data_IF_812600927170
#
_entry.id   IF_812600927170
#
_cell.length_a   1.000
_cell.length_b   1.000
_cell.length_c   1.000
_cell.angle_alpha   90.00
_cell.angle_beta   90.00
_cell.angle_gamma   90.00
#
_symmetry.space_group_name_H-M   'P 1'
#
loop_
_entity.id
_entity.type
_entity.pdbx_description
1 polymer ?
#
# COMPACT_ATOMS: atom_id res chain seq x y z
N UNK A 1 -0.56 -23.03 9.60
CA UNK A 1 1.01 -22.36 9.74
C UNK A 1 0.26 -20.86 10.13
N UNK A 2 0.33 -21.03 11.33
CA UNK A 2 -0.35 -19.51 11.74
C UNK A 2 0.53 -18.09 11.44
N UNK A 3 -0.01 -17.36 11.35
CA UNK A 3 0.23 -15.62 10.65
C UNK A 3 1.82 -15.20 11.71
N UNK A 4 2.74 -14.91 11.84
CA UNK A 4 3.38 -14.46 12.37
C UNK A 4 3.59 -13.12 13.37
N UNK A 5 2.54 -13.08 13.77
CA UNK A 5 1.97 -11.51 14.57
C UNK A 5 3.07 -11.27 15.04
N UNK A 6 3.21 -9.71 14.71
CA UNK A 6 4.43 -9.30 15.54
C UNK A 6 4.38 -9.20 17.03
N UNK A 7 5.12 -9.48 17.85
CA UNK A 7 5.29 -9.39 19.48
C UNK A 7 4.05 -8.25 20.19
N UNK A 8 3.27 -8.17 21.20
CA UNK A 8 2.67 -6.90 21.66
C UNK A 8 3.49 -6.22 22.16
N UNK A 9 3.51 -4.60 21.83
CA UNK A 9 3.98 -3.65 22.22
C UNK A 9 5.23 -2.95 21.17
N UNK A 10 5.51 -3.97 19.91
CA UNK A 10 6.60 -3.65 19.08
C UNK A 10 6.16 -2.26 18.30
N UNK A 11 4.81 -1.83 18.16
CA UNK A 11 4.36 -0.75 17.50
C UNK A 11 4.18 0.42 18.05
N UNK A 12 5.36 1.00 17.74
CA UNK A 12 5.54 2.70 18.48
C UNK A 12 3.97 3.40 18.52
N UNK A 13 3.79 3.46 17.50
CA UNK A 13 2.61 4.24 17.44
C UNK A 13 1.54 4.04 15.81
N UNK A 14 0.58 3.14 16.66
CA UNK A 14 -0.30 2.75 15.45
C UNK A 14 -1.52 3.71 15.04
N UNK A 15 -1.69 3.96 14.05
CA UNK A 15 -2.59 4.78 13.31
C UNK A 15 -3.91 3.36 12.56
N UNK A 16 -4.68 3.52 12.71
CA UNK A 16 -5.68 3.07 11.62
C UNK A 16 -6.20 3.48 10.68
N UNK A 17 -6.15 2.75 9.34
CA UNK A 17 -5.90 3.16 7.94
C UNK A 17 -7.27 3.06 8.08
N UNK A 18 -8.57 4.22 7.71
CA UNK A 18 -9.68 4.49 7.12
C UNK A 18 -10.45 4.53 6.02
N UNK A 19 -9.83 4.11 5.14
CA UNK A 19 -10.34 4.18 3.70
C UNK A 19 -11.06 2.83 3.15
N UNK A 20 -12.20 3.66 2.56
CA UNK A 20 -13.31 2.81 1.94
C UNK A 20 -12.13 1.96 0.58
N UNK A 21 -12.35 1.06 -0.18
CA UNK A 21 -11.50 0.13 -1.02
C UNK A 21 -12.43 -0.76 -1.69
N UNK A 22 -12.39 -1.26 -2.55
CA UNK A 22 -13.00 -2.30 -3.45
C UNK A 22 -13.02 -3.79 -2.93
N UNK A 23 -13.81 -4.82 -2.73
CA UNK A 23 -13.53 -5.53 -1.86
C UNK A 23 -13.11 -6.60 -2.64
N UNK A 24 -12.45 -6.72 -3.77
CA UNK A 24 -11.34 -7.70 -4.62
C UNK A 24 -10.23 -7.14 -4.24
N UNK A 25 -10.05 -5.64 -4.29
CA UNK A 25 -8.66 -5.26 -4.37
C UNK A 25 -8.24 -5.83 -2.68
N UNK A 26 -9.05 -5.62 -1.67
CA UNK A 26 -8.82 -5.94 -0.37
C UNK A 26 -8.48 -7.59 -0.26
N UNK A 27 -9.59 -8.11 -0.57
CA UNK A 27 -9.02 -9.68 -0.65
C UNK A 27 -7.86 -10.18 -1.00
N UNK A 28 -7.42 -9.58 -2.44
CA UNK A 28 -6.18 -9.76 -3.19
C UNK A 28 -5.06 -9.34 -2.10
N UNK A 29 -5.48 -7.61 -1.80
CA UNK A 29 -3.93 -7.77 -0.74
C UNK A 29 -3.76 -8.08 0.23
N UNK A 30 -4.93 -9.15 1.29
CA UNK A 30 -4.77 -9.74 2.41
C UNK A 30 -4.12 -11.39 1.75
N UNK A 31 -4.28 -11.73 0.97
CA UNK A 31 -3.67 -13.17 0.22
C UNK A 31 -2.22 -12.87 -0.35
N UNK A 32 -1.98 -11.63 -0.60
CA UNK A 32 0.07 -11.44 -0.93
C UNK A 32 0.64 -10.98 0.41
N UNK A 33 -0.67 -10.42 1.72
CA UNK A 33 0.58 -10.59 2.50
C UNK A 33 0.06 -11.81 3.69
N UNK A 34 -0.74 -12.66 3.17
CA UNK A 34 -0.39 -13.89 3.62
C UNK A 34 0.73 -15.00 2.81
N UNK A 35 0.98 -14.76 2.03
CA UNK A 35 1.97 -15.35 0.78
C UNK A 35 3.32 -14.59 1.23
N UNK A 36 3.21 -13.50 1.80
CA UNK A 36 4.41 -12.95 2.59
C UNK A 36 5.03 -13.54 4.06
N UNK A 37 4.00 -13.94 4.71
CA UNK A 37 3.87 -14.46 5.94
C UNK A 37 3.33 -13.18 6.82
N UNK A 38 3.21 -11.87 6.78
CA UNK A 38 3.04 -10.61 7.54
C UNK A 38 1.33 -10.60 7.42
N UNK A 39 1.37 -9.55 8.65
CA UNK A 39 -0.23 -9.21 8.51
C UNK A 39 -0.25 -7.84 7.23
N UNK A 40 -1.71 -7.70 6.67
CA UNK A 40 -2.04 -6.84 5.94
C UNK A 40 -1.64 -5.47 6.03
N UNK A 41 -1.43 -4.79 7.32
CA UNK A 41 -0.83 -3.50 8.13
C UNK A 41 0.93 -3.48 7.67
N UNK A 42 1.18 -4.57 8.17
CA UNK A 42 2.63 -5.02 8.19
C UNK A 42 3.16 -4.72 6.51
N UNK A 43 2.50 -5.64 5.87
CA UNK A 43 2.65 -5.20 4.61
C UNK A 43 2.62 -3.63 3.71
N UNK A 44 2.30 -3.18 4.42
CA UNK A 44 1.60 -1.18 4.36
C UNK A 44 2.65 -1.10 4.36
N UNK A 45 3.26 -0.92 5.67
CA UNK A 45 4.26 -0.07 5.95
C UNK A 45 5.62 -0.14 5.21
N UNK A 46 5.77 -1.75 5.01
CA UNK A 46 6.41 -2.03 3.74
C UNK A 46 6.91 -1.47 2.35
N UNK A 47 5.27 -1.57 1.87
CA UNK A 47 5.57 -1.69 0.65
C UNK A 47 5.34 0.64 0.58
N UNK A 48 5.27 1.30 1.55
CA UNK A 48 5.56 2.54 1.80
C UNK A 48 7.12 2.87 1.76
N UNK A 49 7.53 1.98 2.77
CA UNK A 49 9.14 2.38 2.82
C UNK A 49 9.92 2.10 1.38
N UNK A 50 9.32 1.11 0.70
CA UNK A 50 10.16 0.16 -0.46
C UNK A 50 9.52 0.76 -1.96
N UNK A 51 8.58 1.87 -1.98
CA UNK A 51 7.77 1.66 -3.32
C UNK A 51 8.83 3.19 -4.03
N UNK A 52 9.45 2.77 -5.04
CA UNK A 52 9.99 3.30 -6.36
C UNK A 52 9.32 4.64 -6.72
N UNK A 53 9.94 5.93 -6.29
CA UNK A 53 9.27 7.17 -6.46
C UNK A 53 9.88 7.72 -7.89
N UNK A 54 9.25 8.65 -8.59
CA UNK A 54 9.52 9.29 -9.79
C UNK A 54 10.64 10.78 -9.50
N UNK A 55 10.97 11.62 -9.94
CA UNK A 55 11.15 13.11 -9.66
C UNK A 55 10.04 13.58 -8.96
N UNK A 56 9.06 13.89 -9.16
CA UNK A 56 7.66 14.59 -8.42
C UNK A 56 7.49 13.69 -7.04
N UNK A 57 7.84 12.63 -6.63
CA UNK A 57 7.54 12.15 -5.54
C UNK A 57 6.53 11.28 -5.95
N UNK A 58 6.16 10.45 -6.75
CA UNK A 58 5.03 10.30 -7.06
C UNK A 58 5.37 8.43 -7.08
N UNK A 59 4.92 7.53 -7.37
CA UNK A 59 4.85 6.08 -7.20
C UNK A 59 5.05 5.90 -8.71
N UNK A 60 6.10 5.27 -9.53
CA UNK A 60 6.69 4.95 -10.76
C UNK A 60 4.96 4.28 -11.83
N UNK A 61 4.44 3.65 -10.69
CA UNK A 61 3.46 2.85 -11.15
C UNK A 61 2.29 3.85 -11.62
N UNK A 62 2.23 4.35 -10.49
CA UNK A 62 0.82 5.68 -10.59
C UNK A 62 1.04 6.13 -11.91
N UNK A 63 -0.09 6.28 -12.71
CA UNK A 63 -0.66 6.65 -13.98
C UNK A 63 -0.34 7.99 -14.03
N UNK A 64 0.41 8.14 -15.14
CA UNK A 64 0.66 10.08 -15.14
C UNK A 64 -1.03 10.35 -15.71
N UNK A 65 -1.33 11.39 -14.91
CA UNK A 65 -2.18 11.94 -15.62
C UNK A 65 -1.80 12.97 -16.64
N UNK A 66 -1.63 12.39 -17.56
CA UNK A 66 -0.96 13.68 -18.16
C UNK A 66 -1.99 14.53 -18.60
N UNK A 67 -1.83 15.73 -18.46
CA UNK A 67 -2.37 16.99 -18.16
C UNK A 67 -3.94 16.96 -19.47
N UNK A 68 -5.07 17.31 -18.53
CA UNK A 68 -6.05 17.44 -19.58
C UNK A 68 -5.48 18.06 -20.70
N UNK A 69 -5.90 17.86 -22.38
CA UNK A 69 -5.54 18.47 -23.71
C UNK A 69 -6.07 19.40 -23.44
N UNK A 70 -5.15 20.89 -23.23
CA UNK A 70 -5.69 22.07 -23.16
C UNK A 70 -5.40 22.55 -24.44
N UNK A 71 -6.85 22.61 -25.21
CA UNK A 71 -7.27 22.88 -26.63
C UNK A 71 -6.31 23.85 -26.91
N UNK A 72 -5.22 23.36 -28.07
CA UNK A 72 -4.37 24.07 -28.58
C UNK A 72 -4.72 23.86 -30.28
N UNK A 73 -5.66 25.22 -29.92
CA UNK A 73 -6.07 26.25 -31.38
C UNK A 73 -7.33 25.70 -31.66
#
# INVERSE_FOLDING_TARGET
MAPRRLPRGTRKDPVSLGYAVERKNKQRWEQIAKNCGVSSAALFDVMVETVELDANGRPVWFPDTEGLPIDTA
#
